data_IF_021315724955
#
_entry.id   IF_021315724955
#
_cell.length_a   1.000
_cell.length_b   1.000
_cell.length_c   1.000
_cell.angle_alpha   90.00
_cell.angle_beta   90.00
_cell.angle_gamma   90.00
#
_symmetry.space_group_name_H-M   'P 1'
#
loop_
_entity.id
_entity.type
_entity.pdbx_description
1 polymer ?
#
# COMPACT_ATOMS: atom_id res chain seq x y z
N UNK A 1 -38.18 -29.30 -0.69
CA UNK A 1 -37.75 -30.41 -1.62
C UNK A 1 -36.23 -30.50 -1.19
N UNK A 2 -35.94 -31.74 -0.84
CA UNK A 2 -34.52 -32.06 -0.08
C UNK A 2 -33.81 -32.52 -1.34
N UNK A 3 -32.44 -31.54 -1.60
CA UNK A 3 -31.47 -32.40 -2.49
C UNK A 3 -30.18 -32.80 -1.08
N UNK A 4 -29.80 -33.93 -0.80
CA UNK A 4 -28.54 -34.29 -0.66
C UNK A 4 -27.55 -34.16 -1.71
N UNK A 5 -26.43 -33.87 -1.51
CA UNK A 5 -24.65 -33.95 -2.08
C UNK A 5 -23.88 -35.21 -1.40
N UNK A 6 -23.56 -36.32 -1.64
CA UNK A 6 -22.96 -37.27 -1.02
C UNK A 6 -21.63 -36.93 -1.24
N UNK A 7 -20.29 -36.83 0.03
CA UNK A 7 -19.32 -36.78 0.36
C UNK A 7 -18.78 -38.30 -0.45
N UNK A 8 -17.80 -38.23 -1.38
CA UNK A 8 -17.13 -39.48 -1.56
C UNK A 8 -15.58 -39.02 -1.43
N UNK A 9 -15.28 -40.07 -0.15
CA UNK A 9 -13.75 -40.08 0.20
C UNK A 9 -13.42 -41.56 -0.31
N UNK A 10 -11.94 -40.84 -1.24
CA UNK A 10 -11.20 -42.13 -1.17
C UNK A 10 -9.68 -41.99 -0.81
N UNK A 11 -9.79 -43.29 -0.11
CA UNK A 11 -8.73 -43.32 0.63
C UNK A 11 -7.45 -44.15 -0.25
N UNK A 12 -6.53 -44.06 -0.87
CA UNK A 12 -5.42 -44.88 -1.27
C UNK A 12 -4.09 -44.89 -0.27
N UNK A 13 -3.61 -46.22 -0.08
CA UNK A 13 -2.64 -46.62 0.45
C UNK A 13 -1.23 -46.71 -0.04
N UNK A 14 -0.39 -46.70 0.81
CA UNK A 14 1.49 -46.92 1.16
C UNK A 14 2.10 -48.01 0.17
N UNK A 15 2.72 -47.54 -0.32
CA UNK A 15 4.13 -49.13 -0.67
C UNK A 15 5.31 -48.44 -0.25
N UNK A 16 6.17 -48.82 0.60
CA UNK A 16 7.21 -48.96 1.25
C UNK A 16 8.14 -50.04 0.38
N UNK A 17 9.66 -49.31 -0.61
CA UNK A 17 10.37 -49.89 -1.73
C UNK A 17 12.06 -49.45 -1.31
N UNK A 18 12.54 -50.44 -0.29
CA UNK A 18 13.87 -50.52 -0.18
C UNK A 18 14.85 -50.72 -0.99
N UNK A 19 15.88 -50.57 -1.17
CA UNK A 19 17.12 -50.29 -2.24
C UNK A 19 18.22 -49.90 -1.51
N UNK A 20 18.82 -50.57 -0.66
CA UNK A 20 20.69 -50.61 -0.66
C UNK A 20 21.15 -51.29 -1.67
N UNK A 21 22.01 -50.90 -2.05
CA UNK A 21 23.76 -51.51 -2.42
C UNK A 21 24.93 -50.51 -2.85
N UNK A 22 25.89 -51.13 -2.47
CA UNK A 22 27.07 -50.43 -1.85
C UNK A 22 28.11 -50.63 -2.74
N UNK A 23 28.84 -49.97 -3.19
CA UNK A 23 30.28 -49.94 -3.94
C UNK A 23 31.46 -49.57 -3.82
N UNK A 24 32.47 -50.11 -3.15
CA UNK A 24 33.74 -49.47 -3.25
C UNK A 24 34.41 -49.74 -3.72
N UNK A 25 35.70 -48.76 -4.22
CA UNK A 25 37.06 -48.54 -4.87
C UNK A 25 37.41 -47.43 -5.45
N UNK A 26 38.61 -46.60 -4.86
CA UNK A 26 39.62 -47.15 -4.64
C UNK A 26 40.85 -47.03 -5.73
N UNK A 27 41.70 -45.69 -5.50
CA UNK A 27 43.14 -45.83 -6.42
C UNK A 27 43.65 -44.45 -6.80
N UNK A 28 44.33 -43.57 -6.10
CA UNK A 28 45.72 -43.19 -6.27
C UNK A 28 46.52 -42.38 -7.19
N UNK A 29 46.56 -41.06 -6.81
CA UNK A 29 47.46 -40.14 -7.60
C UNK A 29 48.87 -40.48 -8.07
N UNK A 30 49.75 -40.04 -8.94
CA UNK A 30 49.87 -38.97 -8.93
C UNK A 30 50.68 -37.59 -9.68
N UNK A 31 50.55 -36.40 -9.54
CA UNK A 31 51.71 -35.61 -10.00
C UNK A 31 51.90 -35.17 -11.32
N UNK A 32 52.19 -33.86 -11.77
CA UNK A 32 53.10 -33.12 -12.20
C UNK A 32 52.46 -31.83 -12.56
N UNK A 33 53.59 -30.72 -12.30
CA UNK A 33 53.33 -29.62 -13.31
C UNK A 33 54.30 -29.20 -14.26
N UNK A 34 54.84 -28.07 -14.23
CA UNK A 34 53.87 -26.78 -14.57
C UNK A 34 54.01 -26.42 -15.87
N UNK A 35 53.09 -25.21 -16.59
CA UNK A 35 53.13 -24.66 -17.56
C UNK A 35 52.50 -23.26 -17.82
N UNK A 36 53.29 -22.47 -17.79
CA UNK A 36 52.80 -21.20 -17.89
C UNK A 36 52.29 -20.42 -18.66
N UNK A 37 50.98 -19.68 -18.36
CA UNK A 37 50.84 -18.40 -19.16
C UNK A 37 49.73 -18.60 -20.60
N UNK A 38 49.27 -17.78 -20.88
CA UNK A 38 49.10 -16.01 -20.31
C UNK A 38 47.22 -15.51 -19.83
N UNK A 39 47.51 -14.30 -19.51
CA UNK A 39 46.62 -13.65 -18.82
C UNK A 39 45.27 -12.63 -19.94
N UNK A 40 44.04 -13.70 -19.64
CA UNK A 40 43.26 -13.15 -20.51
C UNK A 40 42.46 -12.00 -19.28
N UNK A 41 41.78 -10.89 -19.90
CA UNK A 41 41.32 -9.56 -19.33
C UNK A 41 39.88 -10.25 -18.66
N UNK A 42 39.90 -10.48 -17.53
CA UNK A 42 38.27 -10.61 -17.09
C UNK A 42 37.53 -9.21 -17.03
N UNK A 43 37.02 -8.96 -17.46
CA UNK A 43 35.33 -8.34 -17.49
C UNK A 43 34.90 -8.59 -16.40
N UNK A 44 34.29 -7.66 -16.03
CA UNK A 44 33.69 -7.68 -14.05
C UNK A 44 32.60 -8.55 -14.41
N UNK A 45 32.60 -9.68 -14.20
CA UNK A 45 31.32 -10.29 -13.37
C UNK A 45 30.06 -9.69 -12.51
N UNK A 46 29.28 -8.75 -13.05
CA UNK A 46 28.23 -8.57 -12.06
C UNK A 46 27.88 -9.90 -11.17
N UNK A 47 28.56 -10.19 -10.35
CA UNK A 47 27.78 -11.42 -9.30
C UNK A 47 27.09 -10.85 -8.09
N UNK A 48 26.03 -10.78 -8.69
CA UNK A 48 24.96 -10.25 -7.90
C UNK A 48 25.27 -11.54 -6.22
N UNK A 49 25.27 -10.83 -5.07
CA UNK A 49 25.19 -12.02 -4.06
C UNK A 49 24.16 -12.72 -4.50
N UNK A 50 24.00 -13.95 -4.36
CA UNK A 50 23.14 -15.07 -4.21
C UNK A 50 22.75 -15.33 -2.83
N UNK A 51 22.44 -14.39 -2.15
CA UNK A 51 21.75 -14.39 -0.53
C UNK A 51 20.57 -15.63 -0.33
N UNK A 52 20.43 -16.81 -0.72
CA UNK A 52 19.28 -17.06 0.23
C UNK A 52 19.15 -17.53 1.26
N UNK A 53 17.93 -17.85 1.86
CA UNK A 53 17.08 -17.48 3.63
C UNK A 53 16.01 -17.28 3.16
N UNK A 54 15.48 -16.85 4.50
CA UNK A 54 14.32 -16.75 4.75
C UNK A 54 13.80 -15.22 4.86
N UNK A 55 12.75 -14.80 4.58
CA UNK A 55 11.99 -13.30 5.20
C UNK A 55 11.00 -13.28 5.48
N UNK A 56 10.55 -12.39 6.46
CA UNK A 56 9.05 -12.75 6.83
C UNK A 56 8.53 -11.06 6.80
N UNK A 57 6.97 -11.07 6.19
CA UNK A 57 6.82 -9.67 6.08
C UNK A 57 5.62 -10.00 6.67
N UNK A 58 5.05 -8.55 7.37
CA UNK A 58 4.06 -8.31 7.35
C UNK A 58 3.13 -7.25 6.48
N UNK A 59 2.28 -7.45 5.81
CA UNK A 59 1.76 -6.64 4.71
C UNK A 59 0.31 -6.00 4.91
N UNK A 60 0.24 -5.33 5.18
CA UNK A 60 -1.41 -4.44 4.69
C UNK A 60 -0.92 -4.08 3.52
N UNK A 61 -0.35 -3.91 2.31
CA UNK A 61 -0.45 -3.82 1.18
C UNK A 61 -1.72 -4.86 0.25
N UNK A 62 -2.07 -4.03 -0.84
CA UNK A 62 -3.11 -4.77 -1.69
C UNK A 62 -2.54 -5.65 -2.30
N UNK A 63 -3.18 -6.95 -2.32
CA UNK A 63 -3.13 -8.33 -2.63
C UNK A 63 -2.49 -8.66 -4.00
N UNK A 64 -3.10 -7.62 -5.10
CA UNK A 64 -1.96 -7.12 -6.11
C UNK A 64 -0.80 -6.89 -6.15
N UNK A 65 -0.53 -5.85 -5.03
CA UNK A 65 1.10 -5.62 -4.71
C UNK A 65 2.09 -6.87 -4.44
N UNK A 66 1.36 -7.18 -3.39
CA UNK A 66 2.03 -8.43 -2.97
C UNK A 66 2.70 -10.10 -3.91
N UNK A 67 1.10 -9.90 -5.32
CA UNK A 67 1.57 -10.87 -6.06
C UNK A 67 2.67 -10.80 -7.18
N UNK A 68 2.61 -9.26 -6.97
CA UNK A 68 3.35 -9.08 -8.07
C UNK A 68 5.13 -8.80 -7.54
N UNK A 69 5.45 -8.33 -6.30
CA UNK A 69 6.12 -8.51 -5.90
C UNK A 69 7.15 -9.64 -5.05
N UNK A 70 6.37 -10.04 -4.85
CA UNK A 70 7.13 -11.51 -3.65
C UNK A 70 7.71 -12.58 -5.16
N UNK A 71 6.77 -13.02 -5.63
CA UNK A 71 7.52 -14.09 -7.01
C UNK A 71 8.98 -13.55 -7.38
N UNK A 72 8.68 -12.48 -8.10
CA UNK A 72 9.70 -11.80 -8.56
C UNK A 72 11.18 -11.81 -7.55
N UNK A 73 11.13 -11.16 -6.26
CA UNK A 73 11.66 -10.96 -5.28
C UNK A 73 12.36 -12.48 -5.43
N UNK A 74 11.52 -13.23 -5.00
CA UNK A 74 12.03 -14.85 -4.87
C UNK A 74 12.77 -15.62 -6.18
N UNK A 75 12.52 -14.88 -6.81
CA UNK A 75 13.02 -15.72 -8.36
C UNK A 75 14.87 -15.18 -8.82
N UNK A 76 14.64 -13.91 -8.25
CA UNK A 76 15.70 -13.53 -8.44
C UNK A 76 16.86 -13.12 -7.40
N UNK A 77 16.76 -13.53 -6.28
CA UNK A 77 17.49 -13.89 -5.07
C UNK A 77 17.63 -14.54 -4.19
N UNK A 78 16.71 -15.58 -5.06
CA UNK A 78 16.17 -17.41 -3.93
C UNK A 78 16.13 -16.97 -2.44
N UNK A 79 15.46 -16.15 -1.95
CA UNK A 79 15.25 -15.52 -0.55
C UNK A 79 13.97 -16.26 -0.69
N UNK A 80 13.41 -17.35 0.41
CA UNK A 80 11.90 -17.52 0.99
C UNK A 80 11.41 -16.50 2.02
N UNK A 81 10.17 -16.13 1.15
CA UNK A 81 9.85 -14.95 1.52
C UNK A 81 7.78 -15.94 2.48
N UNK A 82 7.87 -15.32 3.49
CA UNK A 82 6.55 -15.91 4.21
C UNK A 82 5.74 -14.41 4.18
N UNK A 83 4.82 -14.09 4.01
CA UNK A 83 4.06 -12.98 3.83
C UNK A 83 2.63 -13.54 4.88
N UNK A 84 2.50 -12.31 5.80
CA UNK A 84 0.88 -11.94 6.73
C UNK A 84 0.56 -11.26 6.43
N UNK A 85 -0.40 -11.38 5.69
CA UNK A 85 -1.82 -10.00 5.57
C UNK A 85 -2.16 -9.58 7.05
N UNK A 86 -2.99 -8.12 7.20
CA UNK A 86 -3.50 -8.02 8.09
C UNK A 86 -3.73 -6.28 7.55
N UNK A 87 -4.93 -5.93 8.57
CA UNK A 87 -4.61 -4.01 8.67
C UNK A 87 -3.46 -3.40 9.09
N UNK A 88 -2.92 -2.32 8.69
CA UNK A 88 -2.31 -1.54 8.88
C UNK A 88 -1.82 -1.23 10.78
N UNK A 89 -2.94 -0.97 11.48
CA UNK A 89 -2.55 -1.10 13.19
C UNK A 89 -2.38 -2.40 13.57
N UNK A 90 -3.50 -3.11 13.22
CA UNK A 90 -3.17 -4.60 13.68
C UNK A 90 -1.61 -5.41 13.64
N UNK A 91 -1.26 -4.85 12.11
CA UNK A 91 0.27 -5.57 12.11
C UNK A 91 1.44 -5.09 13.20
N UNK A 92 1.27 -3.47 13.03
CA UNK A 92 2.26 -2.84 13.57
C UNK A 92 1.99 -3.09 15.11
N UNK A 93 0.95 -3.53 15.92
CA UNK A 93 0.60 -3.73 17.24
C UNK A 93 0.87 -5.04 17.36
N UNK A 94 0.95 -5.76 16.84
CA UNK A 94 1.49 -7.13 16.80
C UNK A 94 2.98 -7.04 17.02
N UNK A 95 3.56 -6.89 16.04
CA UNK A 95 5.12 -6.32 15.71
C UNK A 95 5.65 -5.73 17.63
N UNK A 96 4.76 -4.63 17.69
CA UNK A 96 5.18 -3.97 19.29
C UNK A 96 5.21 -5.07 20.55
N UNK A 97 3.74 -5.69 20.14
CA UNK A 97 3.36 -6.71 21.28
C UNK A 97 4.56 -8.24 21.29
N UNK A 98 5.26 -8.36 19.97
CA UNK A 98 6.28 -8.88 20.12
C UNK A 98 7.77 -8.56 20.75
N UNK A 99 8.18 -7.51 20.79
CA UNK A 99 8.87 -7.08 21.43
C UNK A 99 10.42 -7.04 20.59
N UNK A 100 11.64 -7.51 22.09
CA UNK A 100 12.49 -7.81 21.14
C UNK A 100 12.93 -9.16 20.29
N UNK A 101 12.28 -9.94 20.16
CA UNK A 101 12.23 -10.79 18.86
C UNK A 101 11.15 -11.20 17.73
N UNK A 102 11.06 -9.81 17.19
CA UNK A 102 10.27 -9.91 16.28
C UNK A 102 9.87 -11.10 15.21
N UNK A 103 8.82 -11.61 15.04
CA UNK A 103 8.66 -12.28 13.95
C UNK A 103 8.53 -11.97 12.43
N UNK A 104 8.36 -10.52 12.17
CA UNK A 104 8.46 -10.20 11.03
C UNK A 104 9.99 -9.34 10.75
N UNK A 105 10.62 -9.17 9.59
CA UNK A 105 11.68 -8.68 9.17
C UNK A 105 11.12 -7.70 9.05
N UNK A 106 9.72 -7.11 7.73
CA UNK A 106 9.79 -5.40 7.30
C UNK A 106 8.24 -5.48 7.28
N UNK A 107 8.01 -4.56 7.64
CA UNK A 107 6.37 -3.99 7.08
C UNK A 107 6.44 -3.63 5.79
N UNK A 108 5.44 -4.36 4.71
CA UNK A 108 5.12 -3.58 3.90
C UNK A 108 4.04 -2.95 3.59
N UNK A 109 3.22 -1.81 3.45
CA UNK A 109 2.39 -1.01 3.07
C UNK A 109 1.87 -0.23 4.64
N UNK A 110 0.54 0.45 4.30
CA UNK A 110 0.51 1.27 4.91
C UNK A 110 0.67 2.98 4.95
N UNK A 111 0.12 3.88 5.98
CA UNK A 111 0.99 5.02 5.40
C UNK A 111 1.66 5.38 6.71
N UNK A 112 2.66 6.54 6.24
CA UNK A 112 3.80 7.18 7.11
C UNK A 112 3.19 7.63 8.72
N UNK A 113 2.23 7.92 8.76
CA UNK A 113 1.89 8.57 10.07
C UNK A 113 1.37 7.21 11.37
N UNK A 114 1.04 6.33 10.65
CA UNK A 114 1.53 4.68 11.40
C UNK A 114 2.07 4.43 11.79
N UNK A 115 3.43 4.56 11.01
CA UNK A 115 4.96 3.99 10.99
C UNK A 115 5.53 5.00 12.12
N UNK A 116 5.40 6.52 12.21
CA UNK A 116 5.73 7.74 13.05
C UNK A 116 5.11 7.09 14.40
N UNK A 117 3.82 6.49 14.91
CA UNK A 117 3.11 5.94 15.88
C UNK A 117 4.50 5.34 16.68
N UNK A 118 4.42 4.18 15.89
CA UNK A 118 5.06 2.98 16.18
C UNK A 118 6.60 3.12 15.92
N UNK A 119 7.84 4.15 15.84
CA UNK A 119 8.81 4.72 15.46
C UNK A 119 9.54 3.56 16.12
N UNK A 120 9.53 3.25 17.17
CA UNK A 120 10.67 2.83 18.42
C UNK A 120 10.34 1.00 17.70
N UNK A 121 9.59 0.60 17.01
CA UNK A 121 9.59 -1.12 16.53
C UNK A 121 10.10 -1.00 14.91
N UNK A 122 10.83 -0.31 14.69
CA UNK A 122 11.71 -0.05 13.21
C UNK A 122 13.62 0.55 13.18
N UNK A 123 14.12 0.06 12.37
CA UNK A 123 15.47 -0.28 12.50
C UNK A 123 15.79 1.32 11.17
N UNK A 124 16.80 1.79 11.87
CA UNK A 124 16.75 3.39 11.24
C UNK A 124 17.62 2.38 9.43
N UNK A 125 17.07 2.68 8.58
CA UNK A 125 17.38 2.12 7.05
C UNK A 125 16.90 3.16 5.95
N UNK A 126 18.03 3.73 5.31
CA UNK A 126 17.76 4.62 4.22
C UNK A 126 18.17 3.92 3.05
N UNK A 127 16.89 3.55 1.76
CA UNK A 127 17.61 2.56 0.92
C UNK A 127 18.54 3.57 -0.24
N UNK A 128 19.85 2.77 -1.03
CA UNK A 128 20.66 3.39 -1.96
C UNK A 128 19.77 4.03 -2.76
N UNK A 129 18.53 3.31 -2.78
CA UNK A 129 17.13 3.66 -4.19
C UNK A 129 16.40 5.63 -3.95
N UNK A 130 16.86 5.49 -2.98
CA UNK A 130 15.68 7.14 -2.08
C UNK A 130 16.64 7.82 -3.25
N UNK A 131 17.54 8.15 -3.26
CA UNK A 131 18.19 9.26 -4.38
C UNK A 131 17.25 9.53 -5.33
N UNK A 132 16.44 8.48 -5.99
CA UNK A 132 15.97 8.07 -7.20
C UNK A 132 14.59 8.38 -7.04
N UNK A 133 13.71 8.75 -5.86
CA UNK A 133 12.80 8.77 -4.95
C UNK A 133 12.77 10.51 -5.65
N UNK A 134 11.06 10.72 -6.13
CA UNK A 134 10.79 12.13 -5.96
C UNK A 134 11.14 13.30 -4.81
N UNK A 135 11.91 14.36 -4.71
CA UNK A 135 12.23 14.44 -3.46
C UNK A 135 11.47 15.30 -2.71
N UNK A 136 10.10 14.87 -2.69
CA UNK A 136 8.79 15.20 -1.93
C UNK A 136 8.74 13.86 -0.81
N UNK A 137 9.41 12.61 -1.58
CA UNK A 137 8.37 11.47 -1.18
C UNK A 137 9.82 10.77 -0.39
N UNK A 138 10.44 11.57 -0.27
CA UNK A 138 12.13 10.99 0.09
C UNK A 138 12.09 10.51 1.76
N UNK A 139 12.79 9.61 2.12
CA UNK A 139 12.86 9.35 3.29
C UNK A 139 13.51 10.73 4.24
N UNK A 140 12.66 11.24 4.98
CA UNK A 140 13.39 12.38 5.79
C UNK A 140 13.31 11.73 7.17
N UNK A 141 12.51 10.46 7.73
CA UNK A 141 12.72 10.26 8.53
C UNK A 141 13.69 9.08 9.41
N UNK A 142 14.23 8.36 8.29
CA UNK A 142 15.50 7.58 8.28
C UNK A 142 15.09 6.35 8.91
N UNK A 143 13.79 6.11 8.88
CA UNK A 143 13.63 4.83 9.62
C UNK A 143 12.50 3.84 8.81
N UNK A 144 11.66 4.60 8.10
CA UNK A 144 10.94 4.02 6.62
C UNK A 144 10.61 5.08 5.27
N UNK A 145 10.33 4.19 4.00
CA UNK A 145 10.54 4.95 3.40
C UNK A 145 9.35 5.09 2.04
N UNK A 146 8.61 6.20 1.58
CA UNK A 146 7.46 5.75 0.58
C UNK A 146 7.42 4.92 -0.02
N UNK A 147 7.24 3.98 -1.32
CA UNK A 147 7.30 3.25 -1.99
C UNK A 147 6.13 3.03 -3.33
N UNK A 148 5.20 3.76 -3.02
CA UNK A 148 4.52 3.97 -3.97
C UNK A 148 3.43 5.24 -3.27
N UNK A 149 2.86 5.87 -4.28
CA UNK A 149 2.07 7.19 -3.86
C UNK A 149 -0.16 6.87 -3.88
N UNK A 150 -0.47 7.04 -3.25
CA UNK A 150 -1.91 7.08 -3.37
C UNK A 150 -2.52 8.70 -3.65
N UNK A 151 -3.83 9.22 -4.28
CA UNK A 151 -4.11 10.16 -3.77
C UNK A 151 -6.01 9.91 -3.63
N UNK A 152 -6.28 11.25 -2.79
CA UNK A 152 -7.86 11.26 -2.70
C UNK A 152 -8.03 11.15 -4.32
N UNK A 153 -9.56 10.76 -4.33
CA UNK A 153 -10.30 11.19 -5.74
C UNK A 153 -11.55 10.50 -5.04
N UNK A 154 -12.44 11.01 -5.86
CA UNK A 154 -13.96 10.42 -6.13
C UNK A 154 -14.12 9.89 -7.05
N UNK A 155 -15.11 8.19 -6.74
CA UNK A 155 -15.43 7.50 -7.98
C UNK A 155 -16.78 7.86 -8.23
N UNK A 156 -17.14 8.10 -9.16
CA UNK A 156 -18.79 8.26 -9.50
C UNK A 156 -19.08 6.93 -10.62
N UNK A 157 -20.57 7.06 -10.26
CA UNK A 157 -21.47 6.25 -11.15
C UNK A 157 -21.99 7.02 -12.21
N UNK A 158 -21.42 6.57 -13.34
CA UNK A 158 -22.15 7.35 -14.51
C UNK A 158 -23.71 7.35 -14.49
N UNK A 159 -24.30 6.20 -14.25
CA UNK A 159 -25.67 5.71 -14.42
C UNK A 159 -26.76 5.95 -13.71
N UNK A 160 -26.07 6.49 -12.26
CA UNK A 160 -26.86 7.03 -11.09
C UNK A 160 -26.62 8.69 -10.73
N UNK A 161 -25.51 9.35 -11.59
CA UNK A 161 -25.15 10.72 -11.19
C UNK A 161 -26.32 11.91 -11.69
N UNK A 162 -26.89 11.14 -12.85
CA UNK A 162 -27.72 11.99 -13.90
C UNK A 162 -27.18 13.28 -13.91
N UNK A 163 -27.70 14.15 -14.08
CA UNK A 163 -27.42 15.83 -13.90
C UNK A 163 -26.56 16.48 -12.85
N UNK A 164 -26.34 15.43 -12.03
CA UNK A 164 -25.18 16.13 -11.12
C UNK A 164 -24.11 16.68 -11.31
N UNK A 165 -23.62 17.65 -11.21
CA UNK A 165 -22.29 17.92 -11.51
C UNK A 165 -21.37 18.01 -10.38
N UNK A 166 -20.05 16.86 -10.32
CA UNK A 166 -19.29 16.60 -9.80
C UNK A 166 -17.83 16.71 -9.78
N UNK A 167 -17.36 17.77 -9.29
CA UNK A 167 -15.93 18.38 -9.78
C UNK A 167 -15.33 18.07 -8.26
N UNK A 168 -15.53 18.52 -7.48
CA UNK A 168 -14.82 18.91 -6.24
C UNK A 168 -15.69 18.65 -5.29
N UNK A 169 -15.55 18.57 -3.63
CA UNK A 169 -15.59 18.59 -2.15
C UNK A 169 -16.78 19.45 -2.05
N UNK A 170 -16.75 21.24 -3.23
CA UNK A 170 -18.18 21.32 -2.33
C UNK A 170 -19.82 21.17 -3.39
N UNK A 171 -19.32 19.98 -4.28
CA UNK A 171 -20.73 19.84 -5.24
C UNK A 171 -21.15 18.55 -4.46
N UNK A 172 -20.39 17.51 -2.97
CA UNK A 172 -20.81 16.87 -2.28
C UNK A 172 -21.86 17.27 -1.40
N UNK A 173 -21.68 18.34 -0.93
CA UNK A 173 -23.16 19.35 -0.12
C UNK A 173 -24.10 19.68 -1.04
N UNK A 174 -24.42 18.91 -2.12
CA UNK A 174 -25.29 19.09 -2.98
C UNK A 174 -26.73 17.92 -1.76
N UNK A 175 -27.40 18.92 -1.59
CA UNK A 175 -28.69 17.75 -0.77
C UNK A 175 -29.35 16.81 -1.66
N UNK A 176 -29.16 17.00 -2.67
CA UNK A 176 -29.59 15.80 -3.53
C UNK A 176 -28.55 14.36 -3.87
N UNK A 177 -27.26 14.53 -2.98
CA UNK A 177 -26.86 13.57 -2.86
C UNK A 177 -26.35 12.74 -1.08
N UNK A 178 -27.68 13.41 -0.78
CA UNK A 178 -27.73 12.88 0.42
C UNK A 178 -27.78 11.67 0.68
N UNK A 179 -27.23 10.94 1.50
CA UNK A 179 -27.21 9.51 1.64
C UNK A 179 -26.77 8.83 0.44
N UNK A 180 -26.00 9.49 -0.40
CA UNK A 180 -26.14 8.46 -1.97
C UNK A 180 -24.61 8.66 -1.93
N UNK A 181 -23.96 9.22 -0.80
CA UNK A 181 -21.98 9.34 -0.48
C UNK A 181 -21.78 8.25 0.25
N UNK A 182 -20.40 7.58 -0.49
CA UNK A 182 -20.08 6.53 0.57
C UNK A 182 -18.89 7.15 0.78
N UNK A 183 -18.69 7.15 2.22
CA UNK A 183 -17.15 6.85 2.73
C UNK A 183 -16.99 6.06 3.81
N UNK A 184 -15.94 5.28 4.31
CA UNK A 184 -15.89 4.61 5.47
C UNK A 184 -15.50 5.49 6.48
N UNK A 185 -15.30 4.95 7.51
CA UNK A 185 -15.30 5.57 9.44
C UNK A 185 -13.61 6.38 9.20
N UNK A 186 -13.43 7.42 9.05
CA UNK A 186 -11.99 8.09 9.14
C UNK A 186 -10.95 7.66 10.16
N UNK A 187 -11.68 7.60 11.69
CA UNK A 187 -11.12 6.49 12.34
C UNK A 187 -10.55 5.33 12.13
N UNK A 188 -11.08 4.76 11.37
CA UNK A 188 -10.44 3.18 11.25
C UNK A 188 -9.99 3.01 9.36
N UNK A 189 -10.01 3.91 8.74
CA UNK A 189 -9.68 4.04 7.10
C UNK A 189 -8.50 5.19 7.01
N UNK A 190 -7.66 5.12 6.52
CA UNK A 190 -6.39 5.92 5.98
C UNK A 190 -7.20 6.53 5.22
N UNK A 191 -7.73 5.85 3.62
CA UNK A 191 -7.90 6.06 3.05
C UNK A 191 -9.17 7.35 3.02
N UNK A 192 -10.64 7.11 4.23
CA UNK A 192 -10.93 8.16 4.36
C UNK A 192 -10.86 9.17 5.10
N UNK A 193 -9.50 9.21 6.38
CA UNK A 193 -9.07 10.55 6.69
C UNK A 193 -8.24 10.90 6.22
N UNK A 194 -7.41 10.55 4.68
CA UNK A 194 -6.97 11.27 3.77
C UNK A 194 -7.79 12.30 2.77
N UNK A 195 -8.94 12.07 2.71
CA UNK A 195 -9.96 12.97 2.58
C UNK A 195 -10.61 13.87 3.16
N UNK A 196 -10.71 13.48 4.61
CA UNK A 196 -10.65 14.82 5.73
C UNK A 196 -9.29 15.45 5.90
N UNK A 197 -8.19 15.25 5.84
CA UNK A 197 -6.94 15.73 5.61
C UNK A 197 -6.77 16.55 4.15
N UNK A 198 -7.16 15.90 3.54
CA UNK A 198 -7.34 16.76 2.09
C UNK A 198 -8.58 17.91 2.20
N UNK A 199 -9.71 17.97 2.67
CA UNK A 199 -10.80 18.87 2.54
C UNK A 199 -10.33 19.93 3.65
N UNK A 200 -9.43 19.57 4.90
CA UNK A 200 -9.10 20.70 5.71
C UNK A 200 -7.78 21.40 5.38
N UNK A 201 -7.32 20.70 4.55
CA UNK A 201 -5.83 21.52 3.61
C UNK A 201 -6.73 22.50 2.76
N UNK A 202 -7.63 22.08 1.63
CA UNK A 202 -8.37 22.86 1.02
C UNK A 202 -9.31 24.19 1.28
N UNK A 203 -9.53 23.53 2.06
CA UNK A 203 -10.29 25.23 3.10
C UNK A 203 -10.15 25.60 4.64
N UNK A 204 -8.91 26.28 4.29
CA UNK A 204 -8.82 26.86 5.38
C UNK A 204 -6.93 26.82 5.46
N UNK A 205 -6.68 25.29 5.46
CA UNK A 205 -5.72 24.64 5.92
C UNK A 205 -5.34 23.97 7.17
N UNK A 206 -4.55 23.01 6.99
CA UNK A 206 -5.08 21.47 7.93
C UNK A 206 -4.31 21.98 9.34
N UNK A 207 -5.33 22.63 9.60
CA UNK A 207 -5.07 23.12 11.83
C UNK A 207 -6.14 22.43 12.46
N UNK A 208 -6.19 22.26 13.37
CA UNK A 208 -7.27 22.10 14.53
C UNK A 208 -8.28 23.39 14.52
N UNK A 209 -7.61 24.77 14.82
CA UNK A 209 -8.26 26.13 14.85
C UNK A 209 -9.08 26.44 13.34
N UNK A 210 -9.32 25.36 12.51
CA UNK A 210 -9.56 25.69 11.40
C UNK A 210 -10.94 25.45 11.24
N UNK A 211 -11.89 26.51 11.63
CA UNK A 211 -13.32 26.38 11.80
C UNK A 211 -13.92 26.34 10.51
N UNK A 212 -13.73 26.65 9.48
CA UNK A 212 -13.78 27.11 8.29
C UNK A 212 -14.13 25.42 7.37
N UNK A 213 -12.06 24.87 7.52
CA UNK A 213 -12.35 23.34 6.78
C UNK A 213 -13.63 22.76 7.57
N UNK A 214 -13.76 22.38 8.94
CA UNK A 214 -14.76 21.84 9.92
C UNK A 214 -16.00 21.99 9.55
N UNK A 215 -16.51 23.35 9.68
CA UNK A 215 -17.97 23.37 9.12
C UNK A 215 -17.75 22.61 7.40
N UNK A 216 -17.23 22.42 6.71
CA UNK A 216 -17.11 21.88 5.36
C UNK A 216 -17.24 20.40 5.89
N UNK A 217 -16.39 20.02 6.73
CA UNK A 217 -16.36 18.89 7.10
C UNK A 217 -17.75 18.26 8.01
N UNK A 218 -19.03 18.63 8.61
CA UNK A 218 -19.76 18.69 9.37
C UNK A 218 -20.96 18.88 8.90
N UNK A 219 -20.79 19.88 7.17
CA UNK A 219 -21.69 19.53 6.11
C UNK A 219 -21.46 18.71 5.36
N UNK A 220 -20.63 18.02 4.85
CA UNK A 220 -20.21 16.42 4.34
C UNK A 220 -20.95 15.00 5.58
N UNK A 221 -20.31 15.40 6.55
CA UNK A 221 -21.65 14.35 7.51
C UNK A 221 -22.72 14.49 7.45
N UNK A 222 -23.08 15.51 7.67
CA UNK A 222 -24.51 15.80 7.12
C UNK A 222 -24.98 15.32 5.97
N UNK A 223 -24.56 15.60 4.77
CA UNK A 223 -24.98 14.30 3.57
C UNK A 223 -24.73 13.18 3.59
N UNK A 224 -23.54 12.41 4.33
CA UNK A 224 -23.77 10.84 4.74
C UNK A 224 -25.05 10.55 5.04
N UNK A 225 -25.82 11.45 5.52
CA UNK A 225 -27.32 10.54 6.18
C UNK A 225 -26.52 9.50 7.48
N UNK A 226 -25.92 9.37 7.85
CA UNK A 226 -25.64 8.58 9.20
C UNK A 226 -25.13 7.01 8.48
N UNK A 227 -25.34 7.37 6.99
CA UNK A 227 -23.89 6.01 6.56
C UNK A 227 -22.94 6.10 6.23
N UNK A 228 -22.15 5.16 6.85
CA UNK A 228 -20.57 4.74 7.11
C UNK A 228 -20.03 3.29 6.60
N UNK A 229 -19.29 3.32 5.27
CA UNK A 229 -18.91 2.14 4.81
C UNK A 229 -18.20 1.40 5.77
N UNK A 230 -18.50 -0.40 5.80
CA UNK A 230 -17.64 -1.04 6.72
C UNK A 230 -16.18 -1.14 6.34
N UNK A 231 -15.46 -0.25 4.95
CA UNK A 231 -14.28 -0.58 4.69
C UNK A 231 -13.93 0.17 3.73
N UNK A 232 -12.80 0.76 3.18
CA UNK A 232 -12.48 1.58 2.06
C UNK A 232 -12.78 0.11 0.61
N UNK A 233 -12.99 -0.78 0.60
CA UNK A 233 -13.27 -1.95 -0.39
C UNK A 233 -14.84 -1.73 -0.69
N UNK A 234 -15.36 -1.36 0.70
CA UNK A 234 -17.05 -1.55 0.49
C UNK A 234 -17.48 -0.12 0.19
N UNK A 235 -16.81 1.05 0.21
CA UNK A 235 -17.03 1.97 0.05
C UNK A 235 -17.20 1.75 -1.81
N UNK A 236 -16.05 1.79 -2.77
CA UNK A 236 -16.04 1.76 -3.72
C UNK A 236 -17.28 0.88 -4.66
N UNK A 237 -17.15 -0.62 -4.10
CA UNK A 237 -17.27 -1.43 -4.64
C UNK A 237 -19.24 -0.72 -4.63
N UNK A 238 -19.76 -0.53 -3.11
CA UNK A 238 -20.88 0.00 -3.56
C UNK A 238 -21.57 1.19 -4.55
N UNK A 239 -20.60 1.97 -5.49
CA UNK A 239 -20.60 2.53 -6.25
C UNK A 239 -20.45 1.59 -7.75
N UNK A 240 -19.39 1.02 -7.75
CA UNK A 240 -19.94 0.12 -8.56
C UNK A 240 -20.56 -0.75 -8.98
N UNK A 241 -21.52 -1.57 -7.51
CA UNK A 241 -22.89 -2.46 -7.80
C UNK A 241 -23.54 -1.16 -8.03
N UNK A 242 -24.02 0.06 -8.11
CA UNK A 242 -25.24 0.82 -8.47
C UNK A 242 -25.92 1.14 -7.07
N UNK A 243 -25.27 1.33 -5.80
CA UNK A 243 -25.49 1.19 -4.63
C UNK A 243 -25.95 2.77 -4.01
N UNK A 244 -24.76 3.24 -4.88
CA UNK A 244 -24.44 4.59 -4.26
C UNK A 244 -23.53 5.26 -5.56
N UNK A 245 -24.01 7.14 -5.28
CA UNK A 245 -24.11 7.47 -6.52
C UNK A 245 -22.35 7.80 -6.58
N UNK A 246 -21.67 8.40 -5.62
CA UNK A 246 -20.28 8.51 -5.55
C UNK A 246 -19.75 7.93 -3.89
N UNK A 247 -18.41 7.67 -4.16
CA UNK A 247 -17.41 6.83 -3.38
C UNK A 247 -16.05 8.46 -2.97
N UNK A 248 -16.29 8.65 -1.76
CA UNK A 248 -14.86 9.06 -1.55
C UNK A 248 -13.43 7.87 -1.40
N UNK A 249 -13.01 7.71 -2.05
CA UNK A 249 -11.94 6.79 -2.26
C UNK A 249 -10.23 7.67 -2.85
N UNK A 250 -9.41 5.94 -3.10
CA UNK A 250 -8.49 6.30 -3.61
C UNK A 250 -7.86 5.68 -5.04
N UNK A 251 -7.21 6.52 -5.70
CA UNK A 251 -6.40 6.12 -6.95
C UNK A 251 -6.86 5.33 -7.96
N UNK A 252 -5.99 4.34 -7.24
CA UNK A 252 -5.69 2.96 -7.52
C UNK A 252 -7.20 2.21 -7.65
N UNK A 253 -7.99 2.17 -6.78
CA UNK A 253 -9.56 1.48 -7.11
C UNK A 253 -10.30 2.71 -7.63
N UNK A 254 -10.21 3.55 -8.22
CA UNK A 254 -10.98 4.34 -9.26
C UNK A 254 -11.01 4.09 -10.65
N UNK A 255 -9.28 3.51 -11.06
CA UNK A 255 -8.63 3.42 -11.77
C UNK A 255 -8.95 2.06 -12.22
N UNK A 256 -8.63 1.13 -11.19
CA UNK A 256 -9.13 -0.49 -11.63
C UNK A 256 -10.36 -0.49 -11.87
N UNK A 257 -11.36 0.24 -11.42
CA UNK A 257 -13.06 0.13 -12.22
C UNK A 257 -12.88 0.47 -13.00
N UNK A 258 -12.45 1.56 -13.63
CA UNK A 258 -12.78 2.58 -14.96
C UNK A 258 -11.99 1.77 -15.94
N UNK A 259 -10.59 1.11 -15.91
CA UNK A 259 -10.26 0.26 -16.90
C UNK A 259 -11.20 -1.33 -16.90
N UNK A 260 -11.57 -1.80 -15.80
CA UNK A 260 -12.40 -3.04 -16.20
C UNK A 260 -13.76 -3.02 -16.41
N UNK A 261 -14.04 -1.44 -16.60
CA UNK A 261 -15.36 -0.89 -17.31
C UNK A 261 -16.25 -0.57 -17.10
N UNK A 262 -16.21 -0.79 -15.64
CA UNK A 262 -18.04 -0.63 -14.67
C UNK A 262 -17.75 0.98 -14.89
N UNK A 263 -19.07 1.36 -14.54
CA UNK A 263 -20.08 2.62 -14.98
C UNK A 263 -19.37 3.17 -14.01
N UNK A 264 -18.35 3.91 -14.27
CA UNK A 264 -17.89 4.80 -13.22
C UNK A 264 -16.78 5.88 -13.84
N UNK A 265 -16.78 7.28 -13.25
CA UNK A 265 -15.40 8.07 -13.27
C UNK A 265 -15.05 8.10 -12.52
N UNK A 266 -13.48 8.69 -12.87
CA UNK A 266 -12.57 9.40 -11.70
C UNK A 266 -12.19 10.35 -11.45
N UNK A 267 -12.49 11.18 -10.39
CA UNK A 267 -12.60 12.77 -10.18
C UNK A 267 -11.36 13.02 -9.33
N UNK A 268 -10.48 14.03 -9.36
CA UNK A 268 -9.80 14.45 -8.94
C UNK A 268 -10.22 15.82 -8.18
N UNK A 269 -10.75 15.97 -7.04
CA UNK A 269 -10.94 17.33 -7.01
C UNK A 269 -10.77 18.21 -7.31
N UNK A 270 -11.35 19.68 -7.76
CA UNK A 270 -11.05 21.06 -8.25
C UNK A 270 -9.88 21.89 -7.61
N UNK A 271 -10.48 21.79 -6.13
CA UNK A 271 -9.73 22.16 -5.20
C UNK A 271 -8.65 22.08 -4.62
N UNK A 272 -8.51 20.51 -4.63
CA UNK A 272 -7.21 20.18 -5.04
C UNK A 272 -6.89 18.52 -4.32
N UNK A 273 -6.07 17.43 -4.53
CA UNK A 273 -5.83 16.52 -3.79
C UNK A 273 -4.25 16.12 -3.14
N UNK A 274 -4.47 15.99 -2.48
CA UNK A 274 -2.67 15.51 -1.60
C UNK A 274 -2.39 13.74 -2.25
N UNK A 275 -1.11 14.00 -2.31
CA UNK A 275 -0.31 12.55 -2.97
C UNK A 275 0.09 12.33 -1.74
N UNK A 276 -0.43 11.00 -0.73
CA UNK A 276 0.11 10.56 0.14
C UNK A 276 1.40 9.01 -0.03
N UNK A 277 2.17 8.73 0.55
CA UNK A 277 2.98 7.62 0.51
C UNK A 277 2.06 6.36 0.90
N UNK A 278 2.35 4.95 0.67
CA UNK A 278 2.61 4.27 1.15
C UNK A 278 4.06 3.91 1.28
N UNK A 279 3.94 3.27 2.51
CA UNK A 279 5.56 2.94 3.42
C UNK A 279 6.12 1.60 3.63
N UNK A 280 7.26 1.72 3.58
CA UNK A 280 8.09 0.29 3.85
C UNK A 280 9.19 0.54 4.67
N UNK A 281 8.84 -0.11 5.90
CA UNK A 281 9.92 -0.34 7.09
C UNK A 281 10.40 -1.33 7.75
N UNK A 282 11.70 -1.43 7.83
CA UNK A 282 12.52 -2.73 8.29
C UNK A 282 12.57 -2.68 9.86
N UNK A 283 11.84 -3.61 10.85
CA UNK A 283 11.67 -4.25 11.73
C UNK A 283 13.03 -4.16 12.59
N UNK A 284 13.38 -3.32 13.60
CA UNK A 284 13.88 -3.50 14.57
C UNK A 284 14.35 -4.65 15.10
N UNK A 285 15.86 -5.44 15.19
CA UNK A 285 16.10 -6.74 16.02
C UNK A 285 15.38 -7.74 15.34
N UNK A 286 15.37 -7.41 13.69
CA UNK A 286 14.75 -8.52 12.96
C UNK A 286 15.42 -9.87 12.91
N UNK A 287 15.48 -11.03 12.51
CA UNK A 287 16.45 -12.11 12.23
C UNK A 287 17.26 -12.04 10.71
N UNK A 288 16.13 -11.52 10.24
CA UNK A 288 16.54 -11.24 8.81
C UNK A 288 17.02 -10.26 8.17
N UNK A 289 18.12 -9.26 8.54
CA UNK A 289 18.20 -7.39 8.43
C UNK A 289 19.05 -7.60 7.07
N UNK A 290 19.53 -7.85 6.38
CA UNK A 290 20.44 -8.85 5.25
C UNK A 290 19.36 -8.50 4.14
N UNK A 291 18.30 -9.67 4.12
CA UNK A 291 17.09 -9.51 3.79
C UNK A 291 16.46 -8.72 3.14
N UNK A 292 15.88 -8.07 4.62
CA UNK A 292 15.07 -7.12 4.65
C UNK A 292 15.39 -5.88 3.77
N UNK A 293 16.79 -5.52 4.23
CA UNK A 293 17.36 -4.06 3.90
C UNK A 293 17.41 -4.07 1.63
N UNK A 294 17.60 -5.74 1.47
CA UNK A 294 17.50 -6.04 0.35
C UNK A 294 16.18 -5.73 -0.53
N UNK A 295 15.09 -5.66 0.12
CA UNK A 295 13.37 -6.61 0.42
C UNK A 295 12.95 -4.96 -0.24
N UNK A 296 13.72 -3.95 0.49
CA UNK A 296 13.48 -2.56 0.81
C UNK A 296 13.90 -2.08 -0.54
N UNK A 297 15.39 -2.25 -1.02
CA UNK A 297 15.54 -1.86 -1.78
C UNK A 297 15.22 -2.18 -3.68
N UNK A 298 14.42 -3.59 -3.25
CA UNK A 298 14.14 -4.02 -4.18
C UNK A 298 12.66 -3.73 -4.57
N UNK A 299 12.03 -3.35 -3.68
CA UNK A 299 10.87 -2.61 -4.17
C UNK A 299 10.99 -1.18 -4.74
N UNK A 300 11.80 -0.46 -4.11
CA UNK A 300 12.48 1.19 -4.82
C UNK A 300 13.03 0.93 -6.18
N UNK A 301 13.12 -0.53 -6.67
CA UNK A 301 13.68 -0.59 -8.06
C UNK A 301 13.14 0.25 -9.02
N UNK A 302 13.69 0.30 -9.77
CA UNK A 302 12.55 1.23 -11.19
C UNK A 302 12.24 -0.27 -11.98
N UNK A 303 12.77 -1.91 -11.74
CA UNK A 303 11.73 -2.16 -12.46
C UNK A 303 10.57 -2.69 -11.85
N UNK A 304 10.51 -2.51 -9.91
CA UNK A 304 9.45 -2.56 -9.21
C UNK A 304 8.59 -1.51 -9.75
N UNK A 305 8.96 -0.42 -9.54
CA UNK A 305 8.14 0.72 -9.79
C UNK A 305 7.65 0.93 -11.05
N UNK A 306 8.17 0.54 -12.14
CA UNK A 306 7.61 0.39 -13.69
C UNK A 306 6.31 -1.12 -13.43
N UNK A 307 6.60 -2.18 -13.15
CA UNK A 307 5.16 -2.86 -12.46
C UNK A 307 4.20 -2.34 -11.53
N UNK A 308 4.78 -1.45 -10.53
CA UNK A 308 3.40 -0.50 -9.86
C UNK A 308 2.91 0.05 -10.70
N UNK A 309 3.76 0.86 -11.50
CA UNK A 309 2.94 2.54 -12.87
C UNK A 309 2.03 1.14 -14.01
N UNK A 310 2.73 0.43 -14.99
CA UNK A 310 2.50 0.06 -15.91
C UNK A 310 1.35 -1.57 -15.70
N UNK A 311 1.30 -2.54 -14.60
CA UNK A 311 0.95 -3.66 -14.67
C UNK A 311 -0.51 -3.58 -13.11
N UNK A 312 -0.08 -2.38 -12.03
CA UNK A 312 -0.97 -2.74 -11.13
C UNK A 312 -1.64 -0.99 -11.38
N UNK A 313 -1.71 -0.52 -12.16
CA UNK A 313 -1.85 1.23 -11.73
C UNK A 313 -1.53 1.75 -10.56
N UNK A 314 -0.97 1.88 -9.81
CA UNK A 314 -0.61 2.01 -8.45
C UNK A 314 0.88 3.22 -8.94
N UNK A 315 0.43 4.32 -8.42
CA UNK A 315 1.61 5.29 -8.78
C UNK A 315 2.55 5.48 -8.55
N UNK A 316 3.99 5.15 -8.81
CA UNK A 316 5.32 5.28 -8.55
C UNK A 316 5.52 6.52 -7.91
N UNK A 317 6.86 6.07 -6.74
CA UNK A 317 7.45 6.90 -6.08
C UNK A 317 8.38 7.99 -7.02
N UNK A 318 8.86 7.08 -8.00
CA UNK A 318 9.91 7.54 -9.09
C UNK A 318 9.31 8.21 -10.27
N UNK A 319 10.68 9.32 -10.72
CA UNK A 319 10.12 10.12 -11.52
C UNK A 319 10.71 9.64 -13.09
N UNK A 320 11.70 8.39 -12.95
CA UNK A 320 11.91 7.82 -14.12
C UNK A 320 11.47 6.38 -14.55
N UNK A 321 10.42 6.33 -14.70
CA UNK A 321 9.56 4.60 -14.64
C UNK A 321 8.34 5.87 -15.78
N UNK A 322 8.03 5.07 -16.56
CA UNK A 322 6.96 5.41 -18.01
C UNK A 322 5.67 5.31 -17.78
N UNK A 323 4.59 6.70 -17.79
CA UNK A 323 3.32 5.85 -17.44
C UNK A 323 2.44 5.82 -18.49
N UNK A 324 1.66 4.82 -18.05
CA UNK A 324 0.51 4.75 -19.13
C UNK A 324 -0.33 5.93 -19.62
N UNK A 325 -0.89 5.84 -21.03
CA UNK A 325 -2.04 6.94 -21.38
C UNK A 325 -2.94 7.59 -20.62
N UNK A 326 -3.31 6.13 -20.07
CA UNK A 326 -4.17 6.59 -19.26
C UNK A 326 -4.31 6.83 -17.67
N UNK A 327 -3.11 6.73 -17.68
CA UNK A 327 -2.74 6.79 -16.11
C UNK A 327 -2.29 8.66 -16.10
N UNK A 328 -2.95 9.56 -15.47
CA UNK A 328 -2.87 10.79 -15.26
C UNK A 328 -1.32 11.43 -14.65
N UNK A 329 -0.40 12.09 -15.18
CA UNK A 329 0.59 12.24 -14.42
C UNK A 329 0.33 13.09 -13.35
N UNK A 330 1.02 13.11 -12.49
CA UNK A 330 0.76 14.24 -10.73
C UNK A 330 0.99 15.67 -11.55
N UNK A 331 1.66 16.23 -12.57
CA UNK A 331 1.70 17.34 -13.28
C UNK A 331 0.26 18.06 -13.88
N UNK A 332 -0.61 16.94 -13.88
CA UNK A 332 -1.88 17.40 -14.59
C UNK A 332 -3.10 16.90 -13.34
N UNK A 333 -2.74 17.11 -12.31
CA UNK A 333 -3.31 17.28 -11.36
C UNK A 333 -2.98 18.08 -10.04
N UNK A 334 -4.41 19.19 -10.41
CA UNK A 334 -4.17 20.15 -8.88
C UNK A 334 -3.85 19.44 -7.49
N UNK A 335 -2.71 19.72 -7.20
CA UNK A 335 -2.14 18.76 -5.94
C UNK A 335 -2.52 20.17 -4.79
N UNK A 336 -1.91 20.25 -3.65
CA UNK A 336 -2.07 20.62 -2.13
C UNK A 336 -1.21 20.13 -1.54
N UNK A 337 -0.81 20.96 -1.00
CA UNK A 337 0.44 20.08 -0.09
C UNK A 337 -0.06 20.00 1.67
N UNK A 338 0.42 18.49 2.04
CA UNK A 338 -0.31 18.14 2.75
C UNK A 338 0.93 18.02 4.30
N UNK A 339 0.63 19.16 5.36
CA UNK A 339 2.09 18.65 6.31
C UNK A 339 1.85 17.72 7.17
N UNK A 340 2.65 16.71 6.47
CA UNK A 340 3.04 15.29 6.99
C UNK A 340 3.35 15.20 8.63
N UNK A 341 4.59 16.57 8.47
CA UNK A 341 4.84 16.57 9.99
C UNK A 341 3.51 16.55 11.29
N UNK A 342 2.78 18.20 10.95
CA UNK A 342 1.73 18.12 11.47
C UNK A 342 0.17 17.01 11.87
N UNK A 343 0.42 16.21 10.90
CA UNK A 343 -0.79 15.09 10.89
C UNK A 343 -0.07 14.28 11.54
N UNK A 344 1.36 13.86 11.49
CA UNK A 344 1.95 13.44 12.55
C UNK A 344 1.86 13.47 13.96
N UNK A 345 1.81 14.68 14.09
CA UNK A 345 1.92 14.90 15.19
C UNK A 345 0.80 15.43 15.60
N UNK A 346 -0.55 15.16 15.32
CA UNK A 346 -1.76 15.23 15.94
C UNK A 346 -2.73 14.84 15.41
N UNK A 347 -2.37 13.32 14.92
CA UNK A 347 -3.57 12.69 14.75
C UNK A 347 -4.38 11.75 15.12
N UNK A 348 -4.53 12.25 16.91
CA UNK A 348 -5.39 11.58 17.73
C UNK A 348 -6.13 12.56 17.62
N UNK A 349 -5.89 13.83 17.91
CA UNK A 349 -6.34 15.47 17.76
C UNK A 349 -7.17 15.33 17.08
N UNK A 350 -6.76 15.40 15.46
CA UNK A 350 -7.32 15.30 14.23
C UNK A 350 -8.71 14.11 13.89
N UNK A 351 -8.93 13.16 14.70
CA UNK A 351 -9.34 12.01 14.39
C UNK A 351 -10.64 12.49 15.66
N UNK A 352 -10.21 12.82 16.75
CA UNK A 352 -11.00 13.23 18.00
C UNK A 352 -12.24 14.29 17.59
N UNK A 353 -11.75 15.12 16.92
CA UNK A 353 -12.39 16.41 16.32
C UNK A 353 -13.15 15.97 15.11
N UNK A 354 -12.60 14.91 14.43
CA UNK A 354 -13.70 14.46 13.26
C UNK A 354 -14.73 13.81 13.98
N UNK A 355 -15.07 12.89 15.17
CA UNK A 355 -16.01 12.43 15.85
C UNK A 355 -16.54 13.21 16.94
N UNK A 356 -16.16 14.54 17.08
CA UNK A 356 -16.87 15.52 17.76
C UNK A 356 -17.88 16.09 16.60
N UNK A 357 -17.44 16.25 15.00
CA UNK A 357 -18.22 17.06 13.80
C UNK A 357 -18.85 15.60 13.72
N UNK A 358 -18.91 14.69 13.94
CA UNK A 358 -20.02 13.62 13.38
C UNK A 358 -21.39 13.17 14.28
N UNK A 359 -20.64 13.59 16.21
CA UNK A 359 -21.46 13.64 16.66
C UNK A 359 -22.41 15.09 16.99
N UNK A 360 -21.83 15.42 16.64
CA UNK A 360 -22.67 17.21 16.48
C UNK A 360 -24.29 17.00 15.40
N UNK A 361 -23.79 16.41 13.68
CA UNK A 361 -24.83 15.93 13.30
C UNK A 361 -25.73 14.81 13.52
N UNK A 362 -24.74 14.09 14.58
CA UNK A 362 -25.75 12.44 14.54
C UNK A 362 -25.54 12.13 16.31
N UNK A 363 -25.99 13.08 17.53
CA UNK A 363 -26.05 12.63 18.56
C UNK A 363 -27.20 11.64 18.65
N UNK A 364 -25.78 10.60 19.17
CA UNK A 364 -26.34 8.61 20.01
C UNK A 364 -27.83 9.14 20.89
#
# INVERSE_FOLDING_TARGET
MKHSVKVLALLLTASLGFGLLSGCGGGSSPSSAPSSAPAESSAPSDTQPTTGGKLVIYSPATEGQVNAVIPLFEEKTGIKVEVITGGTGELLARVDAEGDSPYADVIFGGGESSYTEYKHIFQDYVSPEDKNVIEEFRNTLGFCTNYCLDSAIFIVNTDLVGDIEINGYMDLLNPELKGKIAIPDPTASSSAMMHIETLLTDFGGLTLENEEGWDVVRQLVANLDGKLASGSSAAWKSVADGEMVVALSYEEAGIILARDGAPVKVIYPEEGTVFTGSTIGVVKNCKNLDNAKLFVDFVLSQEVQNIFCNDLDVRPVRDDVSYPDYFRPATDVKTVYLDQAYVNAHKQEITDKYMDAYMDVYPG
#
